data_IF_359765957238
#
_entry.id   IF_359765957238
#
_cell.length_a   1.000
_cell.length_b   1.000
_cell.length_c   1.000
_cell.angle_alpha   90.00
_cell.angle_beta   90.00
_cell.angle_gamma   90.00
#
_symmetry.space_group_name_H-M   'P 1'
#
loop_
_entity.id
_entity.type
_entity.pdbx_description
1 polymer ?
#
# COMPACT_ATOMS: atom_id res chain seq x y z
N UNK A 1 13.99 14.89 -15.55
CA UNK A 1 12.71 14.64 -16.84
C UNK A 1 11.98 14.02 -16.13
N UNK A 2 11.93 13.77 -14.53
CA UNK A 2 11.07 13.19 -13.36
C UNK A 2 10.11 14.38 -13.06
N UNK A 3 10.62 15.22 -12.64
CA UNK A 3 9.58 16.40 -12.45
C UNK A 3 8.66 16.51 -13.56
N UNK A 4 8.63 17.21 -14.68
CA UNK A 4 7.82 17.40 -15.57
C UNK A 4 6.99 16.13 -15.70
N UNK A 5 7.20 15.35 -16.40
CA UNK A 5 6.34 14.10 -15.77
C UNK A 5 5.12 14.32 -14.56
N UNK A 6 6.04 14.92 -13.50
CA UNK A 6 5.00 14.82 -12.15
C UNK A 6 4.41 16.15 -12.47
N UNK A 7 4.47 17.39 -13.21
CA UNK A 7 3.84 18.31 -13.05
C UNK A 7 2.61 17.92 -13.93
N UNK A 8 2.98 17.20 -15.00
CA UNK A 8 1.81 16.62 -16.29
C UNK A 8 0.99 15.96 -15.29
N UNK A 9 1.00 14.86 -14.94
CA UNK A 9 0.67 14.28 -13.41
C UNK A 9 -0.48 15.13 -13.36
N UNK A 10 -0.40 16.02 -12.00
CA UNK A 10 -0.81 16.97 -11.29
C UNK A 10 -1.86 17.68 -11.84
N UNK A 11 -1.26 18.32 -13.57
CA UNK A 11 -2.36 19.38 -14.63
C UNK A 11 -3.39 18.55 -14.94
N UNK A 12 -2.67 16.77 -15.46
CA UNK A 12 -3.36 16.33 -15.79
C UNK A 12 -5.01 15.27 -15.22
N UNK A 13 -4.53 15.27 -13.35
CA UNK A 13 -5.21 15.05 -12.50
C UNK A 13 -6.63 15.64 -12.23
N UNK A 14 -6.58 16.76 -12.35
CA UNK A 14 -7.38 17.75 -12.30
C UNK A 14 -8.77 17.62 -13.96
N UNK A 15 -8.42 17.23 -14.45
CA UNK A 15 -8.90 17.07 -16.01
C UNK A 15 -10.52 16.12 -15.94
N UNK A 16 -11.03 16.43 -16.74
CA UNK A 16 -12.35 15.71 -16.90
C UNK A 16 -12.13 14.14 -17.24
N UNK A 17 -10.91 14.34 -18.25
CA UNK A 17 -9.82 13.26 -18.94
C UNK A 17 -9.18 12.27 -17.71
N UNK A 18 -9.19 12.75 -16.64
CA UNK A 18 -8.09 12.06 -15.47
C UNK A 18 -8.54 9.94 -15.98
N UNK A 19 -9.70 9.55 -15.49
CA UNK A 19 -9.47 8.29 -15.37
C UNK A 19 -9.44 7.70 -16.60
N UNK A 20 -9.62 7.97 -18.07
CA UNK A 20 -9.73 7.44 -19.39
C UNK A 20 -7.62 7.84 -19.21
N UNK A 21 -7.01 8.67 -19.10
CA UNK A 21 -5.53 8.78 -18.56
C UNK A 21 -4.82 8.11 -18.15
N UNK A 22 -5.69 7.72 -16.79
CA UNK A 22 -5.51 6.35 -15.95
C UNK A 22 -5.18 5.11 -16.37
N UNK A 23 -6.50 4.97 -17.52
CA UNK A 23 -6.77 3.59 -17.80
C UNK A 23 -5.65 3.45 -19.06
N UNK A 24 -5.35 4.62 -19.88
CA UNK A 24 -4.17 4.49 -20.88
C UNK A 24 -2.54 4.37 -20.43
N UNK A 25 -2.35 4.72 -19.75
CA UNK A 25 -1.53 4.69 -18.28
C UNK A 25 -1.14 3.44 -18.00
N UNK A 26 -1.77 2.69 -17.12
CA UNK A 26 -1.34 1.33 -16.59
C UNK A 26 -1.03 0.54 -16.76
N UNK A 27 -1.37 -0.01 -18.13
CA UNK A 27 -0.71 -0.99 -19.43
C UNK A 27 1.12 -0.84 -18.60
N UNK A 28 1.28 0.77 -19.28
CA UNK A 28 2.61 0.89 -19.44
C UNK A 28 3.55 1.54 -18.07
N UNK A 29 2.90 1.40 -17.30
CA UNK A 29 3.43 1.54 -15.75
C UNK A 29 4.33 0.59 -15.04
N UNK A 30 4.42 -0.58 -15.31
CA UNK A 30 4.92 -1.73 -15.31
C UNK A 30 6.35 -1.96 -15.85
N UNK A 31 5.67 -1.71 -17.54
CA UNK A 31 6.85 -1.94 -18.46
C UNK A 31 8.12 -0.23 -18.17
N UNK A 32 7.67 0.75 -17.88
CA UNK A 32 8.63 1.79 -17.41
C UNK A 32 9.01 1.59 -16.25
N UNK A 33 8.30 1.15 -15.07
CA UNK A 33 9.12 0.81 -13.98
C UNK A 33 10.20 -0.13 -14.23
N UNK A 34 10.18 -1.02 -14.79
CA UNK A 34 10.88 -2.26 -15.36
C UNK A 34 12.16 -1.89 -15.88
N UNK A 35 11.56 -1.14 -16.82
CA UNK A 35 12.66 -0.45 -17.38
C UNK A 35 13.89 1.04 -17.28
N UNK A 36 13.04 1.45 -15.89
CA UNK A 36 13.83 2.18 -15.00
C UNK A 36 14.47 1.68 -14.72
N UNK A 37 14.20 0.58 -13.59
CA UNK A 37 15.52 0.02 -12.66
C UNK A 37 15.83 -1.24 -13.75
N UNK A 38 16.13 -1.66 -14.62
CA UNK A 38 17.25 -2.15 -15.76
C UNK A 38 17.92 -0.72 -15.92
N UNK A 39 17.30 0.38 -16.62
CA UNK A 39 18.82 1.04 -16.98
C UNK A 39 19.34 2.05 -15.41
N UNK A 40 18.89 2.02 -14.70
CA UNK A 40 19.56 2.38 -12.95
C UNK A 40 20.39 1.21 -12.72
N UNK A 41 20.25 0.15 -12.96
CA UNK A 41 21.01 -0.92 -12.35
C UNK A 41 22.02 -1.18 -13.59
N UNK A 42 21.97 -0.88 -14.77
CA UNK A 42 23.37 -0.77 -15.64
C UNK A 42 24.02 0.05 -15.12
N UNK A 43 23.22 1.82 -14.75
CA UNK A 43 24.49 2.44 -14.39
C UNK A 43 25.16 2.80 -13.35
N UNK A 44 24.96 1.27 -12.00
CA UNK A 44 25.70 0.91 -11.15
C UNK A 44 27.36 0.54 -11.40
N UNK A 45 28.18 0.89 -11.38
CA UNK A 45 29.39 0.46 -11.01
C UNK A 45 29.52 -0.70 -9.87
N UNK A 46 29.59 -2.31 -10.23
CA UNK A 46 30.02 -2.98 -9.54
C UNK A 46 31.61 -3.22 -8.99
N UNK A 47 32.27 -2.69 -8.95
CA UNK A 47 33.57 -2.38 -9.16
C UNK A 47 33.81 -1.73 -7.77
N UNK A 48 32.97 -0.34 -7.84
CA UNK A 48 33.17 0.46 -6.28
C UNK A 48 32.75 -0.21 -5.50
N UNK A 49 31.30 -1.12 -6.10
CA UNK A 49 31.02 -1.61 -4.41
C UNK A 49 32.36 -2.87 -3.96
N UNK A 50 32.86 -3.50 -4.76
CA UNK A 50 33.92 -4.41 -4.17
C UNK A 50 35.15 -3.67 -3.54
N UNK A 51 35.51 -2.75 -4.49
CA UNK A 51 36.81 -2.04 -3.78
C UNK A 51 36.63 -1.25 -2.57
N UNK A 52 34.91 -0.82 -1.69
CA UNK A 52 34.73 0.06 -1.09
C UNK A 52 33.60 -0.44 -0.21
N UNK A 53 33.43 -2.28 -0.03
CA UNK A 53 32.29 -2.23 0.55
C UNK A 53 31.86 -2.33 1.74
N UNK A 54 32.76 -1.85 2.93
CA UNK A 54 32.65 -1.08 4.24
C UNK A 54 32.33 0.27 4.20
N UNK A 55 32.69 0.92 3.54
CA UNK A 55 32.18 2.96 3.49
C UNK A 55 30.09 2.77 2.55
N UNK A 56 30.28 2.05 1.70
CA UNK A 56 28.90 2.03 0.60
C UNK A 56 28.15 1.24 1.88
N UNK A 57 28.01 0.33 2.41
CA UNK A 57 27.45 -0.15 3.52
C UNK A 57 26.98 0.90 4.60
N UNK A 58 28.10 1.79 4.74
CA UNK A 58 28.24 2.43 6.14
C UNK A 58 27.35 3.95 5.60
N UNK A 59 27.30 4.03 4.25
CA UNK A 59 26.11 5.11 3.64
C UNK A 59 25.03 5.36 3.73
N UNK A 60 25.03 4.04 3.10
CA UNK A 60 23.18 2.66 3.08
C UNK A 60 22.79 2.53 4.49
N UNK A 61 23.40 2.36 5.20
CA UNK A 61 22.99 2.21 6.90
C UNK A 61 22.55 3.30 7.92
N UNK A 62 23.41 4.58 7.19
CA UNK A 62 23.69 5.36 7.82
C UNK A 62 22.15 6.33 6.86
N UNK A 63 22.00 6.37 5.82
CA UNK A 63 20.81 6.97 4.87
C UNK A 63 19.74 6.26 5.13
N UNK A 64 19.69 4.97 5.15
CA UNK A 64 18.20 4.68 5.64
C UNK A 64 17.57 4.94 7.06
N UNK A 65 18.94 4.90 8.33
CA UNK A 65 19.14 5.00 9.51
C UNK A 65 18.57 6.44 9.92
N UNK A 66 19.14 7.31 9.40
CA UNK A 66 18.54 8.45 9.64
C UNK A 66 17.14 9.33 8.74
N UNK A 67 17.05 8.57 7.71
CA UNK A 67 15.68 9.02 7.15
C UNK A 67 14.86 8.39 7.61
N UNK A 68 14.85 6.93 8.27
CA UNK A 68 13.38 6.49 8.84
C UNK A 68 13.64 6.39 10.17
N UNK A 69 14.13 7.18 11.04
CA UNK A 69 14.01 7.71 12.35
C UNK A 69 13.81 8.83 12.45
N UNK A 70 14.15 9.34 11.55
CA UNK A 70 13.82 11.06 11.12
C UNK A 70 12.13 11.00 11.09
N UNK A 71 11.78 10.13 10.24
CA UNK A 71 10.38 10.29 9.42
C UNK A 71 9.44 9.37 10.53
N UNK A 72 10.23 8.56 11.23
CA UNK A 72 9.63 7.64 12.31
C UNK A 72 9.25 8.82 13.72
N UNK A 73 10.12 9.62 13.95
CA UNK A 73 9.58 10.82 14.74
C UNK A 73 8.89 11.35 14.70
N UNK A 74 8.77 11.94 13.32
CA UNK A 74 7.99 13.10 12.79
C UNK A 74 6.28 12.79 12.65
N UNK A 75 6.30 11.50 12.20
CA UNK A 75 5.03 10.78 12.20
C UNK A 75 4.22 10.55 13.80
N UNK A 76 4.93 10.70 14.50
CA UNK A 76 4.05 10.76 16.06
C UNK A 76 2.81 11.64 16.29
N UNK A 77 3.26 12.78 16.22
CA UNK A 77 2.20 14.03 16.17
C UNK A 77 1.17 13.90 15.23
N UNK A 78 1.21 12.74 14.12
CA UNK A 78 -0.18 12.53 13.36
C UNK A 78 -0.69 11.52 13.78
N UNK A 79 -0.68 11.31 15.15
CA UNK A 79 -1.43 9.95 16.06
C UNK A 79 -1.12 8.70 15.19
N UNK A 80 -0.08 8.63 14.51
CA UNK A 80 0.41 7.02 13.59
C UNK A 80 0.90 6.34 14.69
N UNK A 81 0.47 5.18 15.39
CA UNK A 81 1.37 4.37 16.57
C UNK A 81 2.81 4.09 16.15
N UNK A 82 3.46 3.65 16.91
CA UNK A 82 4.69 3.33 16.93
C UNK A 82 5.16 2.12 15.71
N UNK A 83 4.53 1.28 15.72
CA UNK A 83 4.39 0.40 14.71
C UNK A 83 4.12 1.27 13.18
N UNK A 84 2.99 1.76 13.07
CA UNK A 84 2.58 2.28 11.81
C UNK A 84 3.95 3.23 11.49
N UNK A 85 4.55 4.32 12.94
CA UNK A 85 5.31 5.33 12.55
C UNK A 85 6.89 4.55 11.69
N UNK A 86 7.79 3.46 12.44
CA UNK A 86 8.45 2.75 12.11
C UNK A 86 8.25 1.77 10.24
N UNK A 87 6.83 1.60 10.23
CA UNK A 87 6.75 1.08 8.99
C UNK A 87 7.12 2.04 8.12
N UNK A 88 6.47 3.67 8.14
CA UNK A 88 6.59 5.02 7.59
C UNK A 88 7.46 5.11 7.12
N UNK A 89 8.76 4.81 8.15
CA UNK A 89 10.37 5.17 8.20
C UNK A 89 10.81 4.50 6.98
N UNK A 90 10.92 3.17 7.40
CA UNK A 90 11.31 2.36 6.78
C UNK A 90 11.42 1.99 5.05
N UNK A 91 9.57 2.42 5.35
CA UNK A 91 9.22 2.25 3.48
C UNK A 91 9.87 3.45 2.97
N UNK A 92 9.81 4.33 3.34
CA UNK A 92 10.31 5.95 2.76
C UNK A 92 11.92 6.40 2.84
N UNK A 93 12.53 5.19 4.07
CA UNK A 93 13.85 5.71 4.86
C UNK A 93 15.19 5.45 2.80
N UNK A 94 14.79 4.67 2.07
CA UNK A 94 15.80 4.85 0.85
C UNK A 94 15.93 6.25 -0.38
N UNK A 95 17.10 5.98 -1.07
CA UNK A 95 17.33 7.26 -1.73
C UNK A 95 16.37 7.68 -3.10
N UNK A 96 16.07 8.72 -3.60
CA UNK A 96 14.68 8.70 -4.24
C UNK A 96 15.75 9.17 -5.52
N UNK A 97 15.09 8.62 -6.75
CA UNK A 97 15.33 9.05 -7.98
C UNK A 97 15.93 10.46 -8.30
N UNK A 98 15.41 11.57 -7.69
CA UNK A 98 15.80 12.91 -7.84
C UNK A 98 17.15 12.98 -7.66
N UNK A 99 18.10 12.20 -6.55
CA UNK A 99 19.10 12.20 -6.27
C UNK A 99 19.58 11.96 -7.43
N UNK A 100 19.74 10.88 -8.67
CA UNK A 100 20.58 11.27 -9.48
C UNK A 100 20.85 12.29 -10.53
N UNK A 101 19.49 13.13 -10.65
CA UNK A 101 19.70 14.17 -11.25
C UNK A 101 20.53 15.43 -10.66
N UNK A 102 20.68 15.63 -9.49
CA UNK A 102 21.06 16.15 -8.08
C UNK A 102 22.91 16.20 -8.17
N UNK A 103 23.31 14.55 -8.26
CA UNK A 103 24.37 14.45 -8.38
C UNK A 103 24.88 14.51 -10.12
N UNK A 104 24.06 14.10 -10.70
CA UNK A 104 24.63 14.85 -12.47
C UNK A 104 24.67 15.96 -12.09
N UNK A 105 23.65 16.99 -12.30
CA UNK A 105 24.03 18.03 -11.92
C UNK A 105 25.13 18.75 -10.98
N UNK A 106 25.33 18.19 -9.94
CA UNK A 106 26.47 18.78 -9.10
C UNK A 106 27.91 18.01 -9.75
N UNK A 107 28.28 17.45 -10.51
CA UNK A 107 28.90 16.31 -10.87
C UNK A 107 29.30 17.56 -12.24
N UNK A 108 28.65 17.77 -13.08
CA UNK A 108 28.58 18.65 -14.35
C UNK A 108 29.33 20.07 -14.09
N UNK A 109 28.95 21.27 -12.69
CA UNK A 109 28.82 22.22 -12.36
C UNK A 109 30.14 21.75 -11.34
N UNK A 110 31.27 20.70 -11.42
CA UNK A 110 32.51 21.06 -10.65
C UNK A 110 32.48 20.81 -9.34
N UNK A 111 31.43 20.53 -8.56
CA UNK A 111 31.35 20.35 -7.47
C UNK A 111 31.23 18.86 -6.67
N UNK A 112 31.08 18.39 -7.74
CA UNK A 112 31.14 16.72 -7.24
C UNK A 112 32.02 15.75 -8.28
N UNK A 113 33.21 15.74 -6.91
CA UNK A 113 34.23 14.31 -7.99
C UNK A 113 33.23 13.33 -8.52
N UNK A 114 33.84 12.87 -9.68
CA UNK A 114 33.57 11.25 -10.66
C UNK A 114 33.69 10.42 -9.57
N UNK A 115 34.40 10.10 -8.45
CA UNK A 115 34.18 9.06 -7.75
C UNK A 115 33.56 9.08 -6.92
N UNK A 116 33.15 10.07 -5.98
CA UNK A 116 32.20 10.61 -5.17
C UNK A 116 30.55 10.15 -5.90
N UNK A 117 30.41 10.51 -6.71
CA UNK A 117 29.15 10.40 -7.84
C UNK A 117 28.79 9.41 -7.99
N UNK A 118 29.83 8.02 -8.55
CA UNK A 118 29.57 7.01 -8.66
C UNK A 118 29.15 5.97 -7.31
N UNK A 119 30.24 6.59 -6.04
CA UNK A 119 29.76 5.84 -4.87
C UNK A 119 28.56 6.42 -4.34
N UNK A 120 27.35 7.47 -4.51
CA UNK A 120 27.00 7.98 -4.06
C UNK A 120 25.13 7.36 -5.02
N UNK A 121 25.80 7.22 -6.58
CA UNK A 121 24.60 6.59 -7.48
C UNK A 121 24.65 4.71 -6.91
N UNK A 122 25.74 4.20 -6.05
CA UNK A 122 25.43 2.80 -5.87
C UNK A 122 24.56 2.74 -4.96
N UNK A 123 24.98 3.59 -4.11
CA UNK A 123 24.40 4.01 -2.52
C UNK A 123 22.84 3.86 -2.83
N UNK A 124 22.16 5.05 -3.48
CA UNK A 124 21.03 4.74 -3.84
C UNK A 124 20.19 3.87 -4.92
N UNK A 125 21.24 3.35 -5.59
CA UNK A 125 20.71 2.40 -6.21
C UNK A 125 20.46 0.90 -5.15
N UNK A 126 21.06 0.54 -4.64
CA UNK A 126 21.50 0.05 -3.68
C UNK A 126 20.30 0.08 -2.43
N UNK A 127 19.93 1.11 -1.86
CA UNK A 127 19.24 1.25 -1.30
C UNK A 127 17.79 1.05 -1.45
N UNK A 128 17.26 1.80 -2.51
CA UNK A 128 16.11 1.33 -3.62
C UNK A 128 15.87 -0.22 -3.50
N UNK A 129 16.92 -0.89 -3.95
CA UNK A 129 16.70 -3.10 -4.39
C UNK A 129 16.48 -2.97 -3.09
N UNK A 130 16.95 -2.34 -1.64
CA UNK A 130 16.64 -3.05 -0.34
C UNK A 130 15.29 -2.76 0.27
N UNK A 131 14.86 -1.94 -0.31
CA UNK A 131 13.19 -1.69 -0.37
C UNK A 131 12.50 -2.56 0.06
N UNK A 132 12.04 -3.42 -0.68
CA UNK A 132 11.18 -4.40 -0.21
C UNK A 132 11.25 -5.64 0.67
N UNK A 133 13.14 -5.75 0.73
CA UNK A 133 12.87 -6.67 1.67
C UNK A 133 12.93 -5.26 3.47
N UNK A 134 13.01 -4.15 2.86
CA UNK A 134 12.61 -3.36 4.54
C UNK A 134 11.12 -3.17 4.74
N UNK A 135 10.16 -2.82 3.72
CA UNK A 135 8.76 -2.84 3.94
C UNK A 135 8.26 -4.36 4.46
N UNK A 136 9.13 -5.65 4.51
CA UNK A 136 8.76 -6.93 4.97
C UNK A 136 9.25 -6.85 6.07
N UNK A 137 10.32 -6.40 6.23
CA UNK A 137 10.53 -6.37 7.88
C UNK A 137 10.05 -5.56 8.60
N UNK A 138 9.46 -3.75 8.18
CA UNK A 138 8.62 -2.94 8.81
C UNK A 138 7.65 -3.82 9.14
N UNK A 139 6.55 -4.72 8.20
CA UNK A 139 5.42 -5.43 8.74
C UNK A 139 5.44 -6.11 9.70
N UNK A 140 6.87 -7.32 9.86
CA UNK A 140 6.93 -8.25 10.85
C UNK A 140 7.38 -7.32 12.48
N UNK A 141 8.07 -6.69 12.07
CA UNK A 141 7.93 -5.74 13.58
C UNK A 141 7.12 -4.85 14.16
N UNK A 142 5.92 -4.95 13.43
CA UNK A 142 4.86 -4.15 13.51
C UNK A 142 4.22 -5.07 15.05
N UNK A 143 4.25 -6.56 15.02
CA UNK A 143 3.31 -6.79 16.10
C UNK A 143 4.12 -6.89 17.46
N UNK A 144 5.56 -6.84 17.08
CA UNK A 144 6.29 -6.55 17.98
C UNK A 144 6.39 -5.55 19.32
N UNK A 145 6.64 -4.56 18.16
CA UNK A 145 6.47 -3.27 18.86
C UNK A 145 5.09 -2.90 19.33
N UNK A 146 4.13 -3.62 19.33
CA UNK A 146 3.12 -3.34 19.90
C UNK A 146 2.71 -4.06 21.00
N UNK A 147 3.55 -5.09 21.05
CA UNK A 147 3.18 -5.84 22.46
C UNK A 147 4.06 -5.03 23.83
N UNK A 148 4.93 -4.23 23.44
CA UNK A 148 6.22 -3.45 24.20
C UNK A 148 5.31 -2.20 24.77
N UNK A 149 4.64 -1.67 23.89
CA UNK A 149 4.04 -0.40 24.83
C UNK A 149 2.88 -0.08 25.77
N UNK A 150 2.32 0.05 26.81
CA UNK A 150 1.05 -0.16 27.64
C UNK A 150 0.21 1.16 26.67
N UNK A 151 -0.67 0.51 25.70
CA UNK A 151 -1.85 1.16 24.57
C UNK A 151 -2.04 2.08 25.45
N UNK A 152 -2.34 3.67 25.17
CA UNK A 152 -3.02 4.29 24.91
C UNK A 152 -3.82 4.25 23.88
N UNK A 153 -5.18 3.42 23.92
CA UNK A 153 -5.99 3.62 22.87
C UNK A 153 -6.04 5.15 22.16
N UNK A 154 -5.80 5.13 21.23
CA UNK A 154 -6.22 6.09 20.09
C UNK A 154 -6.41 5.17 18.92
N UNK A 155 -7.89 5.07 18.70
CA UNK A 155 -8.09 4.81 17.69
C UNK A 155 -7.74 5.96 16.13
N UNK A 156 -6.77 5.57 15.34
CA UNK A 156 -6.25 6.26 13.98
C UNK A 156 -5.41 5.36 13.26
N UNK A 157 -6.47 4.06 12.76
CA UNK A 157 -6.32 3.59 11.91
C UNK A 157 -7.78 2.67 11.33
N UNK A 158 -7.96 2.86 10.90
CA UNK A 158 -9.52 1.91 10.06
C UNK A 158 -9.65 0.63 10.22
N UNK A 159 -9.53 0.45 11.41
CA UNK A 159 -9.93 -0.95 11.92
C UNK A 159 -11.76 -0.94 11.46
N UNK A 160 -12.14 -1.39 10.65
CA UNK A 160 -13.44 -2.00 10.27
C UNK A 160 -13.78 -2.60 11.56
N UNK A 161 -14.98 -1.83 12.15
CA UNK A 161 -15.75 -2.56 13.62
C UNK A 161 -15.97 -3.64 12.99
N UNK A 162 -15.41 -4.76 13.37
CA UNK A 162 -15.65 -6.16 13.38
C UNK A 162 -16.08 -6.37 14.77
N UNK A 163 -17.39 -6.02 15.38
CA UNK A 163 -18.00 -6.53 16.99
C UNK A 163 -17.08 -7.23 17.37
N UNK A 164 -16.20 -7.41 17.91
CA UNK A 164 -15.71 -8.54 18.66
C UNK A 164 -16.83 -9.08 19.76
N UNK A 165 -17.79 -10.11 19.16
CA UNK A 165 -18.47 -11.61 19.85
C UNK A 165 -18.67 -12.12 18.60
N UNK A 166 -18.25 -13.03 18.95
CA UNK A 166 -18.78 -14.67 18.05
C UNK A 166 -18.85 -15.06 16.97
N UNK A 167 -17.61 -15.87 16.82
CA UNK A 167 -17.47 -17.30 15.79
C UNK A 167 -18.74 -17.13 14.92
N UNK A 168 -18.13 -16.39 13.60
CA UNK A 168 -19.38 -16.76 12.68
C UNK A 168 -18.50 -18.48 12.12
N UNK A 169 -19.30 -19.20 12.95
CA UNK A 169 -19.95 -20.59 12.82
C UNK A 169 -20.64 -20.74 12.03
N UNK A 170 -21.02 -21.72 10.45
CA UNK A 170 -21.99 -21.96 9.46
C UNK A 170 -23.12 -20.95 10.13
N UNK A 171 -23.97 -20.80 8.76
CA UNK A 171 -25.34 -20.02 8.71
C UNK A 171 -24.75 -18.55 8.57
N UNK A 172 -24.17 -17.85 7.52
CA UNK A 172 -24.52 -16.60 7.61
C UNK A 172 -24.52 -16.60 5.94
N UNK A 173 -25.20 -14.97 5.81
CA UNK A 173 -25.68 -15.28 4.16
C UNK A 173 -24.58 -14.32 3.84
N UNK A 174 -23.76 -14.40 2.59
CA UNK A 174 -23.13 -12.81 1.84
C UNK A 174 -23.69 -12.37 1.01
N UNK A 175 -24.02 -10.84 1.03
CA UNK A 175 -24.28 -10.05 0.13
C UNK A 175 -23.35 -9.63 -0.72
N UNK A 176 -23.19 -9.47 -2.08
CA UNK A 176 -22.18 -9.05 -2.84
C UNK A 176 -22.71 -7.70 -3.62
N UNK A 177 -22.92 -6.60 -3.05
CA UNK A 177 -23.38 -5.01 -3.69
C UNK A 177 -23.58 -4.22 -2.17
N UNK A 178 -23.92 -3.44 -2.05
CA UNK A 178 -24.46 -2.61 -1.28
C UNK A 178 -25.06 -1.21 -1.63
N UNK A 179 -25.69 -1.57 -2.87
CA UNK A 179 -26.56 -0.30 -4.09
C UNK A 179 -28.21 -0.44 -3.94
N UNK A 180 -28.83 0.12 -4.57
CA UNK A 180 -30.04 0.11 -4.41
C UNK A 180 -31.29 -1.30 -3.95
N UNK A 181 -30.25 -2.29 -4.50
CA UNK A 181 -30.84 -3.54 -4.77
C UNK A 181 -30.30 -4.17 -3.36
N UNK A 182 -28.87 -4.16 -2.91
CA UNK A 182 -28.56 -4.35 -1.94
C UNK A 182 -28.95 -3.98 -0.20
N UNK A 183 -29.45 -2.94 -0.72
CA UNK A 183 -29.96 -2.00 0.21
C UNK A 183 -31.27 -2.92 0.71
N UNK A 184 -31.95 -3.19 0.15
CA UNK A 184 -33.34 -4.05 0.46
C UNK A 184 -33.17 -5.23 0.62
N UNK A 185 -32.25 -6.26 0.27
CA UNK A 185 -31.83 -7.59 0.41
C UNK A 185 -31.22 -7.30 2.19
N UNK A 186 -30.64 -6.27 2.52
CA UNK A 186 -29.72 -6.19 3.89
C UNK A 186 -31.51 -6.05 4.94
N UNK A 187 -32.46 -5.26 4.36
CA UNK A 187 -33.57 -4.62 5.53
C UNK A 187 -34.37 -6.18 5.56
N UNK A 188 -34.08 -6.92 4.31
CA UNK A 188 -35.61 -7.96 4.52
C UNK A 188 -35.05 -8.68 5.58
N UNK A 189 -33.17 -9.19 5.42
CA UNK A 189 -32.26 -10.08 6.56
C UNK A 189 -32.46 -10.06 7.90
N UNK A 190 -32.25 -8.79 7.69
CA UNK A 190 -32.27 -6.83 9.61
C UNK A 190 -33.79 -7.33 10.27
N UNK A 191 -34.60 -7.45 9.40
CA UNK A 191 -36.27 -8.26 9.86
C UNK A 191 -36.29 -9.24 10.06
N UNK A 192 -35.57 -10.29 9.63
CA UNK A 192 -35.90 -11.90 10.11
C UNK A 192 -34.54 -11.99 11.03
N UNK A 193 -34.31 -11.41 11.05
CA UNK A 193 -32.72 -11.88 12.02
C UNK A 193 -31.97 -12.81 11.63
N UNK A 194 -31.75 -13.06 10.05
CA UNK A 194 -30.98 -13.69 9.29
C UNK A 194 -29.74 -13.07 9.43
N UNK A 195 -28.17 -13.91 10.27
CA UNK A 195 -27.13 -13.39 10.00
C UNK A 195 -26.56 -12.99 8.62
N UNK A 196 -25.81 -11.80 8.70
CA UNK A 196 -25.89 -12.02 7.14
C UNK A 196 -23.93 -10.95 6.94
N UNK A 197 -23.23 -10.91 6.03
CA UNK A 197 -22.11 -9.83 6.01
C UNK A 197 -22.39 -9.41 4.33
N UNK A 198 -21.63 -7.63 4.49
CA UNK A 198 -22.05 -7.27 3.18
C UNK A 198 -20.77 -7.36 2.76
N UNK A 199 -20.75 -7.58 1.53
CA UNK A 199 -19.75 -6.95 0.45
C UNK A 199 -19.43 -5.98 -0.79
N UNK A 200 -18.90 -5.01 -0.96
CA UNK A 200 -18.84 -4.22 -2.25
C UNK A 200 -17.40 -3.69 -2.22
N UNK A 201 -16.52 -3.50 -3.67
CA UNK A 201 -15.91 -2.65 -3.72
C UNK A 201 -15.81 -1.57 -3.75
N UNK A 202 -16.81 -0.69 -3.82
CA UNK A 202 -16.83 0.49 -3.37
C UNK A 202 -16.58 1.27 -2.35
N UNK A 203 -15.96 1.65 -1.27
CA UNK A 203 -15.57 2.26 -0.07
C UNK A 203 -16.67 3.30 0.43
N UNK A 204 -17.09 4.03 -0.34
CA UNK A 204 -18.19 4.78 0.57
C UNK A 204 -19.67 4.41 0.57
N UNK A 205 -19.92 3.37 -0.28
CA UNK A 205 -20.78 2.32 0.40
C UNK A 205 -20.95 1.44 1.58
N UNK A 206 -19.76 1.05 1.50
CA UNK A 206 -19.00 0.50 3.20
C UNK A 206 -19.46 1.67 3.90
N UNK A 207 -18.67 2.58 3.63
CA UNK A 207 -18.78 3.68 4.77
C UNK A 207 -19.92 3.84 5.40
N UNK A 208 -21.13 3.96 4.35
CA UNK A 208 -22.61 4.29 4.28
C UNK A 208 -23.17 2.65 5.53
N UNK A 209 -23.13 1.65 4.81
CA UNK A 209 -23.15 0.30 5.18
C UNK A 209 -22.52 0.44 7.26
N UNK A 210 -21.28 0.97 7.38
CA UNK A 210 -20.52 0.80 8.45
C UNK A 210 -21.18 1.73 9.62
N UNK A 211 -21.68 2.81 8.96
CA UNK A 211 -22.18 3.92 10.13
C UNK A 211 -23.58 3.70 10.70
N UNK A 212 -24.41 2.74 9.90
CA UNK A 212 -25.60 1.75 10.26
C UNK A 212 -25.10 0.73 11.64
N UNK A 213 -24.30 0.31 11.80
CA UNK A 213 -23.53 -0.93 12.32
C UNK A 213 -24.09 -2.08 11.53
N UNK A 214 -23.92 -1.82 10.06
CA UNK A 214 -24.23 -3.68 9.79
C UNK A 214 -22.29 -3.98 9.24
N UNK A 215 -22.45 -5.48 9.42
CA UNK A 215 -21.14 -6.15 9.53
C UNK A 215 -20.90 -5.98 7.40
N UNK A 216 -19.66 -5.24 7.51
CA UNK A 216 -19.52 -5.34 6.15
C UNK A 216 -18.14 -5.15 6.05
N UNK A 217 -17.60 -5.44 4.50
CA UNK A 217 -16.19 -5.58 4.36
C UNK A 217 -15.82 -5.15 3.03
N UNK A 218 -15.15 -4.42 3.03
CA UNK A 218 -14.57 -3.84 1.44
C UNK A 218 -13.59 -4.83 0.94
N UNK A 219 -14.14 -5.57 -0.50
CA UNK A 219 -13.41 -6.42 -0.79
C UNK A 219 -13.93 -6.64 -2.02
N UNK A 220 -13.35 -6.94 -3.31
CA UNK A 220 -13.75 -7.21 -4.52
C UNK A 220 -13.98 -8.74 -5.23
N UNK A 221 -15.32 -9.01 -5.15
CA UNK A 221 -15.46 -10.33 -5.37
C UNK A 221 -15.40 -10.89 -6.62
N UNK A 222 -14.79 -10.34 -7.78
CA UNK A 222 -14.21 -10.90 -8.77
C UNK A 222 -12.74 -11.82 -8.63
N UNK A 223 -12.06 -11.72 -7.28
CA UNK A 223 -10.66 -12.39 -6.75
C UNK A 223 -11.28 -13.03 -6.06
N UNK A 224 -10.68 -14.83 -6.45
CA UNK A 224 -10.82 -15.69 -5.65
C UNK A 224 -10.88 -15.64 -4.45
N UNK A 225 -9.82 -14.83 -3.69
CA UNK A 225 -9.68 -14.97 -2.43
C UNK A 225 -10.38 -14.21 -1.61
N UNK A 226 -11.75 -13.51 -1.63
CA UNK A 226 -12.83 -12.44 -1.15
C UNK A 226 -13.09 -13.15 -0.03
N UNK A 227 -13.09 -14.60 -0.29
CA UNK A 227 -14.37 -15.21 0.84
C UNK A 227 -12.92 -15.06 2.05
N UNK A 228 -11.96 -15.35 1.71
CA UNK A 228 -10.96 -15.76 2.62
C UNK A 228 -10.80 -14.12 3.36
N UNK A 229 -10.99 -13.05 2.62
CA UNK A 229 -10.87 -11.20 3.19
C UNK A 229 -11.91 -11.28 4.19
N UNK A 230 -13.24 -11.66 3.53
CA UNK A 230 -14.40 -11.71 4.45
C UNK A 230 -14.07 -12.65 5.68
N UNK A 231 -13.49 -13.26 5.88
CA UNK A 231 -13.13 -14.43 6.86
C UNK A 231 -14.74 -15.26 7.29
N UNK A 232 -15.39 -15.83 5.78
CA UNK A 232 -16.47 -16.86 5.67
C UNK A 232 -15.71 -17.93 5.20
N UNK A 233 -15.69 -19.10 6.28
CA UNK A 233 -15.20 -20.16 5.50
C UNK A 233 -16.25 -21.12 4.37
N UNK A 234 -17.38 -21.04 5.52
CA UNK A 234 -18.82 -21.74 4.43
C UNK A 234 -20.07 -21.12 4.41
N UNK A 235 -20.60 -20.33 3.85
CA UNK A 235 -21.55 -19.78 3.53
C UNK A 235 -22.77 -19.98 3.41
N UNK A 236 -24.18 -20.11 3.89
CA UNK A 236 -24.94 -21.16 3.65
C UNK A 236 -25.76 -20.23 2.39
N UNK A 237 -26.40 -19.16 2.04
CA UNK A 237 -26.08 -18.69 0.94
C UNK A 237 -25.43 -17.27 0.33
N UNK A 238 -25.30 -17.15 -0.86
CA UNK A 238 -24.92 -16.00 -1.40
C UNK A 238 -25.87 -15.33 -2.29
N UNK A 239 -25.80 -13.80 -2.33
CA UNK A 239 -26.97 -13.02 -2.38
C UNK A 239 -26.03 -11.73 -4.00
N UNK A 240 -26.43 -12.10 -5.03
CA UNK A 240 -25.56 -11.02 -5.76
C UNK A 240 -26.49 -10.08 -6.43
N UNK A 241 -25.78 -8.65 -5.78
CA UNK A 241 -26.96 -7.48 -6.45
C UNK A 241 -26.00 -6.38 -7.06
N UNK A 242 -24.76 -6.99 -8.02
CA UNK A 242 -24.36 -6.53 -8.83
C UNK A 242 -24.80 -6.17 -10.37
N UNK A 243 -24.99 -5.13 -11.36
CA UNK A 243 -25.44 -5.41 -12.53
C UNK A 243 -24.53 -6.02 -13.38
N UNK A 244 -22.83 -6.59 -13.19
CA UNK A 244 -22.11 -7.55 -13.94
C UNK A 244 -21.18 -7.69 -13.76
N UNK A 245 -21.08 -8.97 -13.03
CA UNK A 245 -19.97 -9.75 -12.37
C UNK A 245 -19.97 -11.05 -13.25
N UNK A 246 -18.36 -11.24 -14.02
CA UNK A 246 -18.18 -12.39 -14.32
C UNK A 246 -17.52 -13.29 -13.27
N UNK A 247 -18.09 -14.21 -12.57
CA UNK A 247 -17.64 -15.10 -11.59
C UNK A 247 -17.16 -16.73 -12.68
N UNK A 248 -15.65 -17.08 -12.03
CA UNK A 248 -15.05 -18.23 -11.58
C UNK A 248 -16.28 -18.86 -10.78
N UNK A 249 -17.17 -20.11 -12.00
CA UNK A 249 -17.76 -20.69 -11.20
C UNK A 249 -17.35 -21.78 -10.07
N UNK A 250 -16.16 -21.58 -9.94
CA UNK A 250 -15.40 -22.78 -9.29
C UNK A 250 -15.03 -22.91 -8.26
N UNK A 251 -15.86 -21.79 -6.90
CA UNK A 251 -15.50 -20.73 -5.80
C UNK A 251 -17.10 -21.71 -4.59
N UNK A 252 -17.88 -22.31 -5.83
CA UNK A 252 -19.05 -22.51 -4.63
C UNK A 252 -19.58 -23.80 -4.88
#
# INVERSE_FOLDING_TARGET
MTLGAFIAGVLLSESSYRSKIKVDIEPFRGLLLGLFFITTGMSMDLSVFAEQPVEITALIVSLIGVKASTLALLSLPFNLTTAESTKLGLILGQGGEFGFVIFALANKLGFLPDDVNKILVVVIVSSMALTPAMAEAGARLAPFIQASVPSKETEAGAEVVVPSQTLLQKDVVIIVGYGAVGKVVVDMLTRKFIPFIVIDRDEDLIRDASVKGLPCVCADAEKPDFLAEARVSSPTAVVLTMNSVSFPFSLF
#
